data_IF_194084146437
#
_entry.id   IF_194084146437
#
_cell.length_a   1.000
_cell.length_b   1.000
_cell.length_c   1.000
_cell.angle_alpha   90.00
_cell.angle_beta   90.00
_cell.angle_gamma   90.00
#
_symmetry.space_group_name_H-M   'P 1'
#
loop_
_entity.id
_entity.type
_entity.pdbx_description
1 polymer ?
#
# COMPACT_ATOMS: atom_id res chain seq x y z
N UNK A 1 -4.59 13.56 19.81
CA UNK A 1 -3.72 12.76 18.98
C UNK A 1 -4.08 12.29 17.53
N UNK A 2 -3.03 12.31 16.85
CA UNK A 2 -2.96 11.75 15.10
C UNK A 2 -3.12 10.04 15.90
N UNK A 3 -4.06 9.79 14.74
CA UNK A 3 -4.01 8.39 14.74
C UNK A 3 -2.99 8.28 13.28
N UNK A 4 -2.54 6.82 14.31
CA UNK A 4 -1.51 6.03 13.09
C UNK A 4 -2.21 5.75 11.62
N UNK A 5 -1.42 6.30 11.03
CA UNK A 5 -1.35 6.08 8.91
C UNK A 5 -0.69 5.22 8.76
N UNK A 6 -1.10 4.49 7.65
CA UNK A 6 0.11 3.59 6.92
C UNK A 6 0.60 4.57 5.58
N UNK A 7 1.66 4.50 6.01
CA UNK A 7 2.05 5.05 4.86
C UNK A 7 2.47 4.20 3.74
N UNK A 8 2.18 4.59 2.52
CA UNK A 8 2.54 3.99 1.17
C UNK A 8 3.47 4.13 0.30
N UNK A 9 4.73 3.51 0.12
CA UNK A 9 5.66 3.59 -0.52
C UNK A 9 5.65 2.94 -1.77
N UNK A 10 5.63 3.59 -3.04
CA UNK A 10 5.92 2.48 -4.44
C UNK A 10 7.53 2.26 -4.53
N UNK A 11 7.68 0.28 -4.94
CA UNK A 11 9.08 -0.04 -5.10
C UNK A 11 9.24 -0.71 -6.40
N UNK A 12 10.26 -0.48 -7.15
CA UNK A 12 10.16 -1.23 -8.31
C UNK A 12 11.06 -2.13 -8.00
N UNK A 13 10.85 -3.42 -8.10
CA UNK A 13 11.45 -4.84 -7.56
C UNK A 13 12.31 -5.28 -9.30
N UNK A 14 11.54 -5.17 -10.40
CA UNK A 14 12.04 -5.38 -11.65
C UNK A 14 11.48 -4.63 -12.78
N UNK A 15 12.08 -4.37 -13.81
CA UNK A 15 11.10 -3.94 -14.94
C UNK A 15 9.91 -4.72 -15.32
N UNK A 16 8.79 -3.75 -15.05
CA UNK A 16 7.50 -4.38 -15.33
C UNK A 16 6.86 -4.83 -13.98
N UNK A 17 7.62 -4.88 -12.87
CA UNK A 17 6.82 -5.11 -12.08
C UNK A 17 7.61 -4.15 -10.22
N UNK A 18 6.16 -3.61 -10.27
CA UNK A 18 6.28 -3.09 -9.13
C UNK A 18 5.56 -3.89 -7.57
N UNK A 19 5.99 -3.04 -5.90
CA UNK A 19 5.14 -3.47 -5.43
C UNK A 19 4.94 -1.90 -4.20
N UNK A 20 3.78 -2.29 -3.63
CA UNK A 20 3.92 -1.24 -2.35
C UNK A 20 4.67 -1.55 -1.42
N UNK A 21 4.81 -1.14 -0.29
CA UNK A 21 5.30 -0.93 0.59
C UNK A 21 4.75 -0.45 1.66
N UNK A 22 4.01 -0.81 2.52
CA UNK A 22 2.66 -0.36 3.65
C UNK A 22 3.84 -0.30 5.02
N UNK A 23 3.88 0.90 5.66
CA UNK A 23 4.44 0.85 6.84
C UNK A 23 3.03 1.80 7.65
N UNK A 24 3.47 0.59 9.18
CA UNK A 24 2.35 0.93 9.52
C UNK A 24 3.27 0.54 11.14
N UNK A 25 3.47 2.02 11.86
CA UNK A 25 3.82 2.17 13.13
C UNK A 25 3.32 1.27 14.74
N UNK A 26 4.55 0.43 14.79
CA UNK A 26 4.64 -0.60 15.50
C UNK A 26 4.40 -1.89 14.66
N UNK A 27 4.15 -2.51 13.74
CA UNK A 27 3.54 -3.26 12.62
C UNK A 27 4.74 -3.70 11.26
N UNK A 28 4.90 -4.92 11.17
CA UNK A 28 6.13 -5.36 9.92
C UNK A 28 5.60 -4.41 9.03
N UNK A 29 6.20 -4.00 8.18
CA UNK A 29 6.16 -3.55 6.99
C UNK A 29 5.58 -4.88 5.95
N UNK A 30 4.28 -4.20 5.28
CA UNK A 30 3.75 -5.10 4.40
C UNK A 30 4.13 -5.02 2.87
N UNK A 31 3.78 -5.81 2.31
CA UNK A 31 4.08 -5.76 0.56
C UNK A 31 2.55 -6.11 -0.24
N UNK A 32 2.36 -5.01 -1.25
CA UNK A 32 1.13 -5.68 -1.75
C UNK A 32 1.95 -5.27 -3.28
N UNK A 33 1.32 -6.35 -3.86
CA UNK A 33 2.48 -6.97 -5.58
C UNK A 33 1.30 -6.92 -6.46
N UNK A 34 1.93 -6.76 -7.42
CA UNK A 34 0.99 -7.41 -8.52
C UNK A 34 0.61 -6.36 -9.30
N UNK A 35 1.49 -5.36 -9.26
CA UNK A 35 1.83 -3.58 -10.30
C UNK A 35 2.71 -3.79 -11.28
N UNK A 36 2.52 -3.36 -12.11
CA UNK A 36 3.52 -3.78 -13.37
C UNK A 36 3.85 -2.35 -13.99
N UNK A 37 3.49 -0.99 -13.57
CA UNK A 37 4.10 0.19 -13.21
C UNK A 37 3.60 1.23 -12.33
N UNK A 38 4.58 2.35 -12.03
CA UNK A 38 4.63 3.27 -11.15
C UNK A 38 2.56 3.69 -11.13
N UNK A 39 1.91 3.77 -11.96
CA UNK A 39 0.93 4.62 -12.97
C UNK A 39 -0.02 3.54 -12.01
N UNK A 40 -0.16 2.59 -12.04
CA UNK A 40 -1.12 1.48 -11.48
C UNK A 40 -1.08 1.33 -10.30
N UNK A 41 -0.01 1.76 -9.25
CA UNK A 41 0.23 1.86 -8.03
C UNK A 41 -0.85 2.95 -7.68
N UNK A 42 -0.57 4.23 -8.26
CA UNK A 42 -1.13 5.70 -8.04
C UNK A 42 -2.73 5.35 -8.10
N UNK A 43 -2.72 4.54 -8.95
CA UNK A 43 -4.54 4.49 -9.54
C UNK A 43 -5.02 3.98 -8.11
N UNK A 44 -4.30 2.58 -7.73
CA UNK A 44 -5.00 1.69 -6.54
C UNK A 44 -4.82 2.63 -5.00
N UNK A 45 -3.96 3.28 -5.21
CA UNK A 45 -3.63 4.69 -4.09
C UNK A 45 -5.12 5.76 -4.16
N UNK A 46 -5.69 5.85 -4.92
CA UNK A 46 -6.60 7.31 -5.52
C UNK A 46 -7.58 6.30 -5.26
N UNK A 47 -7.68 4.98 -5.74
CA UNK A 47 -9.37 4.33 -5.64
C UNK A 47 -9.43 3.34 -4.35
N UNK A 48 -10.59 2.63 -4.13
CA UNK A 48 -11.19 2.61 -3.42
C UNK A 48 -10.54 1.37 -2.80
N UNK A 49 -9.43 0.76 -3.86
CA UNK A 49 -9.19 -0.39 -3.43
C UNK A 49 -8.10 -0.54 -2.24
N UNK A 50 -7.72 0.78 -2.05
CA UNK A 50 -7.01 0.58 -1.03
C UNK A 50 -7.56 0.96 0.57
N UNK A 51 -8.38 1.45 0.85
CA UNK A 51 -9.51 1.59 1.38
C UNK A 51 -10.26 -0.13 2.02
N UNK A 52 -10.42 -0.71 1.09
CA UNK A 52 -10.62 -2.40 0.97
C UNK A 52 -9.54 -3.17 1.87
N UNK A 53 -8.16 -2.88 1.10
CA UNK A 53 -6.83 -3.32 1.62
C UNK A 53 -6.62 -3.04 2.94
N UNK A 54 -6.75 -1.75 3.33
CA UNK A 54 -6.53 -1.96 4.92
C UNK A 54 -7.81 -1.86 5.96
N UNK A 55 -8.74 -2.20 5.55
CA UNK A 55 -10.44 -2.97 6.28
C UNK A 55 -9.68 -4.61 6.44
N UNK A 56 -9.34 -5.28 5.02
CA UNK A 56 -8.73 -6.70 5.11
C UNK A 56 -7.54 -6.65 6.44
N UNK A 57 -7.10 -5.78 6.49
CA UNK A 57 -5.60 -5.76 7.32
C UNK A 57 -5.61 -5.29 9.10
N UNK A 58 -6.91 -4.77 9.03
CA UNK A 58 -7.65 -4.25 10.42
C UNK A 58 -6.79 -3.03 10.72
N UNK A 59 -6.72 -2.22 9.53
CA UNK A 59 -6.17 -0.94 10.11
C UNK A 59 -7.04 0.30 9.87
N UNK A 60 -8.50 -0.14 9.43
CA UNK A 60 -9.17 0.95 9.34
C UNK A 60 -10.12 0.72 9.67
N UNK A 61 -11.14 0.89 10.40
CA UNK A 61 -12.71 0.47 11.43
C UNK A 61 -13.24 1.07 10.50
#
# INVERSE_FOLDING_TARGET
MSKPKVIFKPKRIAEGEWQIEAHYPGAEIRYIKGFASKSEIDDWLQGTRRIDWLRSQGYAK
#
